data_IF_247021986208
#
_entry.id   IF_247021986208
#
_cell.length_a   1.000
_cell.length_b   1.000
_cell.length_c   1.000
_cell.angle_alpha   90.00
_cell.angle_beta   90.00
_cell.angle_gamma   90.00
#
_symmetry.space_group_name_H-M   'P 1'
#
loop_
_entity.id
_entity.type
_entity.pdbx_description
1 polymer ?
#
# COMPACT_ATOMS: atom_id res chain seq x y z
N UNK A 1 -12.83 -29.02 8.07
CA UNK A 1 -11.76 -28.08 7.55
C UNK A 1 -12.83 -27.10 7.79
N UNK A 2 -12.80 -25.72 8.61
CA UNK A 2 -13.56 -24.71 8.48
C UNK A 2 -13.23 -24.15 7.68
N UNK A 3 -13.96 -23.28 7.16
CA UNK A 3 -14.60 -22.88 5.89
C UNK A 3 -13.42 -21.21 6.31
N UNK A 4 -12.71 -20.35 5.19
CA UNK A 4 -11.75 -19.12 5.36
C UNK A 4 -12.80 -18.45 4.99
N UNK A 5 -13.11 -17.54 6.18
CA UNK A 5 -13.83 -15.87 6.00
C UNK A 5 -13.79 -15.37 4.54
N UNK A 6 -14.66 -15.09 3.33
CA UNK A 6 -14.09 -13.83 2.31
C UNK A 6 -14.31 -13.04 3.40
N UNK A 7 -13.76 -11.70 2.78
CA UNK A 7 -13.57 -10.47 2.74
C UNK A 7 -13.14 -9.80 1.56
N UNK A 8 -14.02 -9.04 1.14
CA UNK A 8 -14.19 -8.09 -0.12
C UNK A 8 -13.57 -6.32 0.81
N UNK A 9 -12.60 -6.01 0.58
CA UNK A 9 -12.75 -4.32 0.98
C UNK A 9 -12.30 -3.87 0.19
N UNK A 10 -12.80 -2.72 0.17
CA UNK A 10 -13.51 -1.34 -0.95
C UNK A 10 -12.36 -0.58 -0.13
N UNK A 11 -11.72 0.36 -0.97
CA UNK A 11 -11.07 1.18 -0.75
C UNK A 11 -9.27 2.16 -1.52
N UNK A 12 -9.01 2.70 -0.58
CA UNK A 12 -7.75 3.30 -1.04
C UNK A 12 -6.47 2.38 -1.04
N UNK A 13 -5.58 2.13 -2.03
CA UNK A 13 -4.52 1.84 -2.39
C UNK A 13 -3.34 2.95 -2.81
N UNK A 14 -3.13 3.26 -2.55
CA UNK A 14 -1.62 4.19 -3.24
C UNK A 14 0.01 3.67 -2.43
N UNK A 15 0.77 4.60 -3.41
CA UNK A 15 2.60 4.21 -2.74
C UNK A 15 2.44 5.45 -2.07
N UNK A 16 3.20 5.08 -0.88
CA UNK A 16 3.83 6.05 0.07
C UNK A 16 4.91 6.06 0.13
N UNK A 17 5.82 7.38 -0.38
CA UNK A 17 7.00 8.16 -0.79
C UNK A 17 7.55 8.71 0.33
N UNK A 18 8.36 7.83 1.13
CA UNK A 18 9.15 8.42 2.16
C UNK A 18 10.09 9.09 2.32
N UNK A 19 10.97 9.94 2.57
CA UNK A 19 12.01 10.79 2.53
C UNK A 19 12.44 11.01 3.70
N UNK A 20 13.53 10.39 4.12
CA UNK A 20 13.94 10.57 5.92
C UNK A 20 14.87 12.08 5.92
N UNK A 21 14.99 12.86 6.84
CA UNK A 21 15.67 13.97 6.94
C UNK A 21 15.81 14.09 8.25
N UNK A 22 17.04 14.99 8.45
CA UNK A 22 17.37 14.81 10.46
C UNK A 22 16.32 16.12 10.84
N UNK A 23 15.91 16.63 9.87
CA UNK A 23 14.64 17.93 10.27
C UNK A 23 13.68 17.98 9.34
N UNK A 24 12.70 18.36 9.72
CA UNK A 24 11.64 19.28 8.95
C UNK A 24 11.99 20.26 8.20
N UNK A 25 11.76 20.83 6.84
CA UNK A 25 12.27 21.77 6.22
C UNK A 25 11.25 22.72 6.52
N UNK A 26 11.64 24.03 7.03
CA UNK A 26 10.98 25.20 7.39
C UNK A 26 9.98 25.95 5.83
N UNK A 27 9.27 26.62 5.90
CA UNK A 27 8.35 27.49 4.76
C UNK A 27 9.38 27.84 3.93
N UNK A 28 8.90 27.63 2.83
CA UNK A 28 10.29 27.74 1.76
C UNK A 28 11.86 27.16 1.67
N UNK A 29 12.15 26.53 2.70
CA UNK A 29 13.21 25.85 2.88
C UNK A 29 13.35 24.51 1.77
N UNK A 30 14.73 24.56 0.86
CA UNK A 30 14.78 22.90 0.09
C UNK A 30 15.71 22.52 1.13
N UNK A 31 16.25 21.39 1.29
CA UNK A 31 16.99 20.31 1.89
C UNK A 31 17.21 19.01 1.69
N UNK A 32 17.98 18.62 1.35
CA UNK A 32 18.52 17.18 1.21
C UNK A 32 17.66 16.40 2.32
N UNK A 33 17.30 14.96 1.33
CA UNK A 33 16.70 13.83 2.39
C UNK A 33 18.18 13.22 2.41
N UNK A 34 17.94 11.84 3.27
CA UNK A 34 19.27 11.41 3.35
C UNK A 34 19.29 9.85 3.13
N UNK A 35 17.48 9.32 2.58
CA UNK A 35 16.99 8.57 2.23
C UNK A 35 15.58 8.09 1.54
N UNK A 36 15.63 7.47 0.75
CA UNK A 36 13.89 7.60 0.13
C UNK A 36 13.62 6.08 -0.05
N UNK A 37 12.46 5.71 0.33
CA UNK A 37 11.83 4.76 0.38
C UNK A 37 10.98 4.37 -0.34
N UNK A 38 10.43 3.39 -1.13
CA UNK A 38 8.88 3.43 -1.53
C UNK A 38 8.21 2.00 -0.61
N UNK A 39 7.15 2.62 -0.45
CA UNK A 39 6.17 1.41 0.24
C UNK A 39 4.64 1.38 -0.37
N UNK A 40 3.84 -0.11 -0.21
CA UNK A 40 2.76 0.10 -0.94
C UNK A 40 1.91 0.67 0.28
N UNK A 41 0.79 1.13 0.34
CA UNK A 41 0.07 1.72 1.14
C UNK A 41 -1.40 2.20 0.64
N UNK A 42 -1.63 2.68 1.94
CA UNK A 42 -3.85 3.01 1.71
C UNK A 42 -4.66 1.81 2.52
N UNK A 43 -5.57 2.32 3.22
CA UNK A 43 -5.84 2.27 4.59
C UNK A 43 -6.40 0.87 3.81
N UNK A 44 -7.51 1.10 3.12
CA UNK A 44 -8.02 -0.30 2.30
C UNK A 44 -6.90 -1.39 2.32
N UNK A 45 -5.82 -0.88 0.76
CA UNK A 45 -4.89 -2.36 0.80
C UNK A 45 -4.14 -2.64 2.17
N UNK A 46 -4.12 -1.79 3.06
CA UNK A 46 -3.21 -2.27 4.45
C UNK A 46 -4.08 -3.45 5.13
N UNK A 47 -5.77 -2.91 5.21
CA UNK A 47 -6.46 -3.67 5.67
C UNK A 47 -6.67 -4.97 4.67
N UNK A 48 -6.72 -5.19 3.83
CA UNK A 48 -6.68 -6.22 3.30
C UNK A 48 -5.60 -7.15 2.70
N UNK A 49 -4.03 -6.80 3.03
CA UNK A 49 -2.71 -7.25 3.33
C UNK A 49 -2.82 -7.74 4.79
N UNK A 50 -3.19 -7.22 5.89
CA UNK A 50 -3.78 -7.89 6.86
C UNK A 50 -4.39 -8.90 6.71
N UNK A 51 -5.90 -8.64 6.55
CA UNK A 51 -6.74 -9.66 6.69
C UNK A 51 -5.92 -10.87 5.66
N UNK A 52 -5.43 -10.75 4.59
CA UNK A 52 -4.68 -11.96 4.14
C UNK A 52 -4.06 -12.61 4.60
N UNK A 53 -3.07 -11.83 5.43
CA UNK A 53 -1.98 -12.87 6.77
C UNK A 53 -2.77 -13.26 8.00
N UNK A 54 -3.43 -12.88 7.86
CA UNK A 54 -4.94 -13.56 9.22
C UNK A 54 -5.33 -15.22 8.55
N UNK A 55 -5.53 -15.26 7.01
CA UNK A 55 -5.51 -16.56 6.72
C UNK A 55 -7.00 -16.14 5.82
N UNK A 56 -7.10 -15.03 6.30
CA UNK A 56 -9.06 -14.93 5.29
C UNK A 56 -8.97 -15.05 3.90
N UNK A 57 -9.53 -15.56 2.96
CA UNK A 57 -9.73 -14.77 0.99
C UNK A 57 -10.15 -13.63 1.38
N UNK A 58 -8.97 -12.96 0.85
CA UNK A 58 -9.65 -11.33 0.42
C UNK A 58 -9.17 -10.91 -1.17
N UNK A 59 -10.81 -9.99 -1.12
CA UNK A 59 -10.40 -9.66 -2.79
C UNK A 59 -10.42 -7.86 -2.02
N UNK A 60 -9.80 -7.31 -3.23
CA UNK A 60 -9.71 -5.55 -3.29
C UNK A 60 -10.19 -4.88 -4.69
N UNK A 61 -10.84 -4.40 -4.10
CA UNK A 61 -11.78 -3.05 -4.80
C UNK A 61 -11.18 -1.93 -4.71
N UNK A 62 -9.96 -1.73 -5.62
CA UNK A 62 -9.52 -0.13 -5.45
C UNK A 62 -9.47 0.35 -6.79
N UNK A 63 -9.27 1.82 -7.22
CA UNK A 63 -8.96 2.80 -8.42
C UNK A 63 -7.39 3.02 -8.12
N UNK A 64 -6.50 2.41 -9.44
CA UNK A 64 -5.21 2.89 -9.17
C UNK A 64 -4.82 3.86 -10.84
N UNK A 65 -4.35 4.26 -10.70
CA UNK A 65 -3.27 5.05 -11.90
C UNK A 65 -3.15 4.57 -12.87
N UNK A 66 -3.27 4.90 -14.34
CA UNK A 66 -1.78 4.03 -15.36
C UNK A 66 -0.45 4.67 -14.90
N UNK A 67 -0.22 5.14 -14.30
CA UNK A 67 1.88 5.09 -14.12
C UNK A 67 2.03 4.01 -13.68
N UNK A 68 3.64 4.49 -13.40
CA UNK A 68 4.29 2.42 -12.87
C UNK A 68 3.82 2.45 -11.62
N UNK A 69 3.44 2.90 -10.56
CA UNK A 69 2.60 2.64 -9.61
C UNK A 69 1.40 1.56 -9.40
N UNK A 70 0.72 2.17 -10.82
CA UNK A 70 -0.69 1.32 -10.48
C UNK A 70 -0.64 -0.79 -10.79
N UNK A 71 0.27 -1.02 -11.96
CA UNK A 71 0.95 -2.25 -12.17
C UNK A 71 1.32 -2.88 -11.27
N UNK A 72 2.70 -1.64 -10.22
CA UNK A 72 3.16 -2.72 -9.01
C UNK A 72 2.31 -2.92 -8.14
N UNK A 73 1.02 -2.30 -8.04
CA UNK A 73 0.35 -2.04 -6.80
C UNK A 73 -0.57 -3.39 -6.82
N UNK A 74 -1.05 -3.71 -8.18
CA UNK A 74 -1.81 -5.20 -8.81
C UNK A 74 -1.01 -6.24 -8.34
N UNK A 75 0.34 -6.12 -8.78
CA UNK A 75 1.12 -7.19 -8.87
C UNK A 75 2.05 -7.68 -7.42
N UNK A 76 1.90 -6.48 -6.25
CA UNK A 76 1.68 -6.63 -4.79
C UNK A 76 0.55 -7.45 -4.36
N UNK A 77 -0.53 -7.27 -4.82
CA UNK A 77 -1.67 -8.12 -4.42
C UNK A 77 -1.55 -9.46 -4.89
N UNK A 78 -1.27 -9.72 -6.16
CA UNK A 78 -1.37 -11.03 -6.64
C UNK A 78 -0.53 -11.76 -6.04
N UNK A 79 0.71 -11.41 -5.67
CA UNK A 79 2.01 -11.94 -5.07
C UNK A 79 1.68 -12.21 -3.90
N UNK A 80 0.61 -11.10 -3.10
CA UNK A 80 -0.12 -11.99 -1.82
C UNK A 80 -1.26 -12.67 -1.40
N UNK A 81 -1.67 -12.72 -3.16
CA UNK A 81 -3.01 -13.63 -3.06
C UNK A 81 -4.28 -13.34 -2.59
N UNK A 82 -4.43 -11.74 -3.02
CA UNK A 82 -5.53 -10.65 -3.13
C UNK A 82 -5.73 -10.20 -4.12
#
# INVERSE_FOLDING_TARGET
MAKRPGIAVVGSANIDLTTFTEKFPKAGETIFGQKFDLGFGGKGANQAVASRLCGADVFMVARVGNDLFGPATIQNFKKLGI
#
